data_IF_215421362918
#
_entry.id   IF_215421362918
#
_cell.length_a   1.000
_cell.length_b   1.000
_cell.length_c   1.000
_cell.angle_alpha   90.00
_cell.angle_beta   90.00
_cell.angle_gamma   90.00
#
_symmetry.space_group_name_H-M   'P 1'
#
loop_
_entity.id
_entity.type
_entity.pdbx_description
1 polymer ?
#
# COMPACT_ATOMS: atom_id res chain seq x y z
N UNK A 1 -17.80 3.50 -17.04
CA UNK A 1 -17.36 4.03 -15.83
C UNK A 1 -16.15 3.74 -16.07
N UNK A 2 -15.41 2.64 -16.85
CA UNK A 2 -13.78 2.40 -17.00
C UNK A 2 -13.20 3.20 -17.79
N UNK A 3 -13.62 3.91 -19.10
CA UNK A 3 -12.87 4.85 -19.66
C UNK A 3 -12.38 6.03 -18.87
N UNK A 4 -12.87 6.52 -18.56
CA UNK A 4 -12.72 7.97 -17.55
C UNK A 4 -12.10 7.52 -16.39
N UNK A 5 -12.38 6.35 -15.67
CA UNK A 5 -11.78 6.06 -14.53
C UNK A 5 -10.33 6.11 -14.68
N UNK A 6 -10.04 5.38 -15.86
CA UNK A 6 -8.47 4.65 -16.36
C UNK A 6 -8.00 5.91 -16.42
N UNK A 7 -8.52 7.08 -17.22
CA UNK A 7 -7.41 8.42 -17.61
C UNK A 7 -7.27 8.92 -16.16
N UNK A 8 -8.34 9.28 -15.65
CA UNK A 8 -7.90 10.01 -14.15
C UNK A 8 -7.17 8.97 -13.26
N UNK A 9 -6.87 7.56 -13.53
CA UNK A 9 -6.48 7.13 -12.19
C UNK A 9 -4.69 7.16 -12.98
N UNK A 10 -4.48 7.60 -14.23
CA UNK A 10 -3.23 7.72 -14.52
C UNK A 10 -2.52 8.53 -14.41
N UNK A 11 -3.57 9.93 -13.61
CA UNK A 11 -2.97 10.91 -13.48
C UNK A 11 -2.63 11.33 -11.94
N UNK A 12 -1.45 10.36 -11.93
CA UNK A 12 -1.64 10.06 -9.97
C UNK A 12 -1.59 11.56 -9.37
N UNK A 13 -0.67 12.13 -9.71
CA UNK A 13 -0.57 13.49 -8.70
C UNK A 13 -1.81 14.31 -8.41
N UNK A 14 -2.90 13.84 -9.37
CA UNK A 14 -4.39 14.53 -9.27
C UNK A 14 -5.33 13.82 -8.77
N UNK A 15 -5.51 12.47 -8.95
CA UNK A 15 -6.34 11.50 -8.59
C UNK A 15 -6.57 11.58 -6.87
N UNK A 16 -7.23 11.82 -6.50
CA UNK A 16 -7.94 11.87 -5.27
C UNK A 16 -7.22 10.44 -4.01
N UNK A 17 -7.45 9.75 -5.22
CA UNK A 17 -6.75 8.13 -4.73
C UNK A 17 -5.24 8.20 -3.77
N UNK A 18 -4.77 9.15 -4.90
CA UNK A 18 -3.16 8.85 -4.67
C UNK A 18 -2.35 10.53 -4.83
N UNK A 19 -3.34 11.26 -4.41
CA UNK A 19 -2.90 12.64 -4.46
C UNK A 19 -1.88 12.72 -3.20
N UNK A 20 -0.93 13.60 -3.50
CA UNK A 20 -0.24 13.58 -2.29
C UNK A 20 0.81 12.16 -2.12
N UNK A 21 0.50 11.50 -2.55
CA UNK A 21 1.46 10.10 -2.28
C UNK A 21 2.43 9.86 -3.30
N UNK A 22 1.72 9.88 -4.55
CA UNK A 22 2.10 9.56 -5.96
C UNK A 22 2.85 10.76 -6.92
N UNK A 23 3.40 11.09 -6.87
CA UNK A 23 4.15 11.89 -8.23
C UNK A 23 3.63 11.79 -9.46
N UNK A 24 4.52 10.53 -9.72
CA UNK A 24 4.44 9.91 -10.91
C UNK A 24 4.01 7.86 -10.65
N UNK A 25 4.32 7.52 -11.55
CA UNK A 25 3.90 5.79 -11.76
C UNK A 25 4.88 5.07 -10.27
N UNK A 26 6.27 5.65 -10.75
CA UNK A 26 7.34 5.16 -9.92
C UNK A 26 8.14 6.00 -8.77
N UNK A 27 7.70 7.07 -8.71
CA UNK A 27 8.15 8.45 -7.77
C UNK A 27 6.82 8.91 -6.45
N UNK A 28 7.19 8.83 -5.29
CA UNK A 28 6.73 9.03 -4.65
C UNK A 28 7.09 9.92 -3.60
N UNK A 29 5.92 11.02 -3.34
CA UNK A 29 6.10 12.04 -2.34
C UNK A 29 6.78 11.79 -0.95
N UNK A 30 6.93 10.53 -0.98
CA UNK A 30 7.00 9.83 0.63
C UNK A 30 8.26 9.18 0.21
N UNK A 31 9.45 9.18 -1.23
CA UNK A 31 10.72 8.54 -1.00
C UNK A 31 11.82 9.30 -0.19
N UNK A 32 11.34 10.82 0.40
CA UNK A 32 12.34 10.89 1.45
C UNK A 32 12.34 10.62 2.69
N UNK A 33 10.89 10.39 2.96
CA UNK A 33 10.53 9.85 4.36
C UNK A 33 10.95 8.27 4.32
N UNK A 34 10.44 7.38 3.43
CA UNK A 34 10.92 5.96 3.04
C UNK A 34 11.70 6.26 1.77
N UNK A 35 13.02 5.81 2.03
CA UNK A 35 14.24 5.82 0.83
C UNK A 35 14.43 4.66 0.42
N UNK A 36 14.33 3.33 1.63
CA UNK A 36 14.04 1.99 0.87
C UNK A 36 12.96 1.48 0.04
N UNK A 37 11.67 2.14 0.06
CA UNK A 37 11.16 2.29 -0.76
C UNK A 37 11.13 1.55 -2.64
N UNK A 38 12.14 2.64 -3.08
CA UNK A 38 12.48 2.48 -4.42
C UNK A 38 12.83 1.26 -4.89
N UNK A 39 13.73 0.31 -3.75
CA UNK A 39 14.18 -0.94 -3.47
C UNK A 39 13.47 -2.56 -3.68
N UNK A 40 12.25 -1.87 -3.31
CA UNK A 40 11.52 -2.74 -2.98
C UNK A 40 10.82 -3.40 -4.26
N UNK A 41 11.21 -4.22 -4.51
CA UNK A 41 11.12 -5.07 -5.86
C UNK A 41 10.20 -6.71 -5.47
N UNK A 42 9.60 -7.53 -5.66
CA UNK A 42 9.08 -8.45 -5.82
C UNK A 42 9.35 -9.64 -7.24
N UNK A 43 9.57 -8.73 -8.20
CA UNK A 43 9.76 -9.41 -9.63
C UNK A 43 11.00 -9.29 -9.82
N UNK A 44 12.34 -9.19 -9.37
CA UNK A 44 13.52 -8.79 -9.76
C UNK A 44 14.66 -9.82 -9.51
N UNK A 45 15.43 -10.34 -9.77
CA UNK A 45 16.72 -11.23 -9.80
C UNK A 45 17.16 -10.60 -8.27
N UNK A 46 16.94 -9.30 -8.22
CA UNK A 46 18.13 -8.52 -6.76
C UNK A 46 17.49 -7.97 -5.86
N UNK A 47 16.25 -8.51 -5.41
CA UNK A 47 15.04 -7.72 -4.46
C UNK A 47 16.28 -7.56 -2.96
N UNK A 48 16.09 -6.38 -2.76
CA UNK A 48 16.16 -6.29 -1.45
C UNK A 48 16.18 -7.62 -0.14
N UNK A 49 16.85 -7.91 0.63
CA UNK A 49 17.13 -8.64 1.94
C UNK A 49 16.19 -8.14 2.79
N UNK A 50 14.64 -8.58 2.75
CA UNK A 50 13.81 -8.30 4.03
C UNK A 50 14.20 -8.85 5.20
N UNK A 51 14.78 -10.13 5.14
CA UNK A 51 15.45 -10.37 6.31
C UNK A 51 16.33 -9.47 7.21
N UNK A 52 16.91 -8.71 6.60
CA UNK A 52 17.96 -7.67 7.18
C UNK A 52 17.86 -6.56 7.43
N UNK A 53 16.46 -6.20 7.07
CA UNK A 53 16.05 -4.63 6.62
C UNK A 53 15.05 -4.40 7.08
N UNK A 54 13.79 -5.57 7.59
CA UNK A 54 12.86 -5.63 8.02
C UNK A 54 12.04 -4.56 9.04
N UNK A 55 13.19 -4.00 9.71
CA UNK A 55 13.73 -3.14 10.79
C UNK A 55 13.61 -1.54 10.17
N UNK A 56 13.79 -1.57 9.35
CA UNK A 56 13.88 -0.34 8.69
C UNK A 56 12.55 0.07 7.66
N UNK A 57 12.04 -0.79 7.26
CA UNK A 57 11.31 -0.97 6.23
C UNK A 57 9.33 -1.22 7.40
N UNK A 58 9.61 -2.27 7.55
CA UNK A 58 8.03 -2.62 8.14
C UNK A 58 7.39 -0.98 9.65
N UNK A 59 8.67 -0.75 10.50
CA UNK A 59 8.18 -0.05 10.93
C UNK A 59 7.87 1.76 10.35
N UNK A 60 8.66 2.24 9.51
CA UNK A 60 8.47 3.02 8.43
C UNK A 60 6.97 2.91 7.83
N UNK A 61 6.99 1.90 7.17
CA UNK A 61 5.82 1.33 6.46
C UNK A 61 4.70 1.77 6.84
N UNK A 62 4.59 1.87 8.56
CA UNK A 62 3.24 1.84 9.47
C UNK A 62 3.10 3.32 9.46
N UNK A 63 3.50 4.45 9.01
CA UNK A 63 3.98 5.33 8.92
C UNK A 63 3.18 5.94 7.90
N UNK A 64 3.21 5.32 6.55
CA UNK A 64 2.67 5.63 5.37
C UNK A 64 1.15 5.92 5.06
N UNK A 65 0.79 6.29 4.08
CA UNK A 65 -0.66 5.48 3.73
C UNK A 65 -0.31 4.16 2.74
N UNK A 66 0.68 3.70 2.90
CA UNK A 66 0.20 2.37 2.00
C UNK A 66 -0.09 1.11 2.62
N UNK A 67 -0.99 0.03 2.64
CA UNK A 67 -1.68 -0.53 3.68
C UNK A 67 -0.72 -1.83 3.44
N UNK A 68 0.12 -2.27 2.73
CA UNK A 68 1.10 -3.35 2.32
C UNK A 68 2.02 -3.08 2.15
N UNK A 69 3.13 -3.57 2.18
CA UNK A 69 4.86 -3.55 1.71
C UNK A 69 4.74 -3.36 0.17
N UNK A 70 3.42 -4.71 -0.96
CA UNK A 70 3.27 -3.95 -1.95
C UNK A 70 2.70 -2.97 -2.92
N UNK A 71 1.98 -2.55 -1.76
CA UNK A 71 1.15 -1.44 -2.28
C UNK A 71 2.45 -0.16 -2.42
N UNK A 72 3.30 -0.21 -2.43
CA UNK A 72 4.44 1.05 -1.97
C UNK A 72 5.62 0.70 -3.43
N UNK A 73 5.49 -0.43 -4.24
CA UNK A 73 6.02 -0.69 -5.17
C UNK A 73 6.28 0.17 -6.42
N UNK A 74 4.69 0.75 -6.74
CA UNK A 74 4.51 1.59 -7.61
C UNK A 74 3.18 2.45 -7.71
N UNK A 75 2.47 3.30 -8.16
CA UNK A 75 1.20 4.03 -8.31
C UNK A 75 -0.07 2.55 -8.64
N UNK A 76 0.74 2.12 -9.67
CA UNK A 76 -0.44 1.08 -10.31
C UNK A 76 -0.44 0.28 -9.21
N UNK A 77 0.37 -0.19 -8.60
CA UNK A 77 0.20 -1.37 -7.44
C UNK A 77 -0.60 -1.23 -6.00
N UNK A 78 -0.13 0.19 -5.67
CA UNK A 78 -0.59 1.17 -4.61
C UNK A 78 -2.67 0.87 -4.73
N UNK A 79 -2.88 0.96 -6.01
CA UNK A 79 -4.34 0.91 -6.00
C UNK A 79 -4.71 -0.30 -6.30
N UNK A 80 -4.24 -1.25 -7.01
CA UNK A 80 -4.53 -2.86 -6.85
C UNK A 80 -4.55 -3.12 -5.56
N UNK A 81 -3.27 -2.95 -5.08
CA UNK A 81 -3.02 -3.83 -3.99
C UNK A 81 -4.06 -3.34 -2.73
N UNK A 82 -4.22 -2.07 -2.39
CA UNK A 82 -5.19 -1.26 -2.09
C UNK A 82 -6.98 -2.07 -1.71
N UNK A 83 -7.12 -1.93 -3.30
CA UNK A 83 -8.43 -2.43 -3.87
C UNK A 83 -8.57 -4.12 -3.20
N UNK A 84 -7.88 -4.97 -3.74
CA UNK A 84 -7.53 -6.30 -2.78
C UNK A 84 -7.18 -6.02 -1.24
N UNK A 85 -6.56 -5.30 -0.95
CA UNK A 85 -6.92 -5.43 0.81
C UNK A 85 -7.85 -5.00 1.30
N UNK A 86 -8.85 -3.69 1.15
CA UNK A 86 -10.53 -3.29 0.99
C UNK A 86 -11.82 -4.75 0.83
N UNK A 87 -11.58 -5.45 -0.32
CA UNK A 87 -11.89 -6.43 -0.93
C UNK A 87 -11.56 -7.64 0.47
N UNK A 88 -10.94 -7.94 1.26
CA UNK A 88 -10.46 -9.28 1.79
C UNK A 88 -10.50 -8.57 3.09
N UNK A 89 -10.20 -7.43 3.77
CA UNK A 89 -10.67 -7.15 5.01
C UNK A 89 -11.74 -6.20 5.51
N UNK A 90 -12.10 -6.14 4.66
CA UNK A 90 -13.67 -4.97 4.65
C UNK A 90 -14.96 -6.05 4.58
N UNK A 91 -15.20 -6.45 2.82
CA UNK A 91 -16.12 -6.93 2.41
C UNK A 91 -15.67 -8.65 3.26
N UNK A 92 -14.96 -9.11 2.95
CA UNK A 92 -14.73 -10.18 3.03
C UNK A 92 -14.68 -10.75 4.95
N UNK A 93 -14.29 -9.41 5.61
CA UNK A 93 -14.10 -10.02 6.86
C UNK A 93 -12.95 -11.16 7.34
N UNK A 94 -11.65 -10.90 6.44
CA UNK A 94 -11.16 -11.99 6.71
C UNK A 94 -9.53 -11.06 7.65
N UNK A 95 -8.79 -11.01 8.21
CA UNK A 95 -7.87 -10.83 8.82
C UNK A 95 -6.47 -10.87 8.08
N UNK A 96 -5.99 -10.14 7.80
CA UNK A 96 -4.19 -9.79 7.59
C UNK A 96 -3.46 -9.68 7.71
N UNK A 97 -2.64 -10.41 8.41
CA UNK A 97 -1.52 -9.62 9.14
C UNK A 97 -0.32 -10.59 8.76
N UNK A 98 1.25 -9.40 9.11
CA UNK A 98 2.33 -9.90 8.76
C UNK A 98 2.71 -9.85 9.92
N UNK A 99 3.68 -10.98 10.39
CA UNK A 99 4.53 -11.43 11.05
C UNK A 99 5.70 -11.84 10.82
N UNK A 100 7.04 -11.43 11.99
CA UNK A 100 8.22 -11.80 11.66
C UNK A 100 9.00 -12.58 12.62
N UNK A 101 9.34 -13.54 12.52
CA UNK A 101 10.14 -14.09 13.68
C UNK A 101 11.77 -14.57 13.31
N UNK A 102 12.16 -13.98 14.28
CA UNK A 102 13.63 -14.78 14.43
C UNK A 102 14.05 -15.42 15.69
N UNK A 103 14.46 -16.68 15.67
CA UNK A 103 14.71 -17.64 16.14
C UNK A 103 13.92 -17.97 17.29
N UNK A 104 13.00 -18.41 16.26
CA UNK A 104 11.41 -19.12 16.73
C UNK A 104 10.86 -18.03 17.74
N UNK A 105 10.56 -16.99 17.77
CA UNK A 105 10.37 -15.87 18.35
C UNK A 105 9.91 -14.27 17.42
N UNK A 106 8.68 -14.46 17.77
CA UNK A 106 7.47 -13.12 17.28
C UNK A 106 8.24 -12.03 17.61
N UNK A 107 9.13 -11.35 16.28
CA UNK A 107 9.60 -9.86 16.68
C UNK A 107 8.91 -8.71 16.03
N UNK A 108 8.25 -8.76 15.22
CA UNK A 108 7.08 -7.77 14.94
C UNK A 108 5.60 -8.76 14.28
N UNK A 109 5.09 -7.48 14.39
CA UNK A 109 3.58 -7.56 13.91
C UNK A 109 2.95 -6.79 13.24
N UNK A 110 2.31 -6.38 12.47
CA UNK A 110 1.56 -5.79 11.47
C UNK A 110 0.63 -5.91 10.97
N UNK A 111 -0.70 -5.53 11.05
CA UNK A 111 -2.28 -5.55 10.12
C UNK A 111 -1.93 -5.03 8.80
N UNK A 112 -2.88 -4.98 8.15
CA UNK A 112 -3.24 -4.60 7.07
C UNK A 112 -3.65 -3.30 6.95
N UNK A 113 -3.30 -1.88 6.48
CA UNK A 113 -3.32 -0.63 7.11
C UNK A 113 -4.44 -0.08 6.03
N UNK A 114 -5.20 -0.74 5.19
CA UNK A 114 -6.18 -0.08 4.92
C UNK A 114 -7.80 0.52 5.75
N UNK A 115 -7.59 -0.53 6.44
CA UNK A 115 -8.84 -0.04 7.62
C UNK A 115 -8.01 0.68 9.05
N UNK A 116 -7.02 1.30 8.63
CA UNK A 116 -5.79 1.86 9.81
C UNK A 116 -6.31 3.28 8.90
N UNK A 117 -6.58 4.04 10.59
CA UNK A 117 -6.77 5.45 9.98
C UNK A 117 -5.35 6.37 9.35
N UNK A 118 -4.42 5.88 9.11
CA UNK A 118 -3.24 6.33 7.82
C UNK A 118 -3.25 6.04 6.36
N UNK A 119 -4.73 5.17 6.14
CA UNK A 119 -4.95 4.84 4.93
C UNK A 119 -6.58 5.78 4.66
N UNK A 120 -6.98 6.16 5.64
CA UNK A 120 -8.45 7.48 5.30
C UNK A 120 -9.03 7.48 4.57
N UNK A 121 -8.35 8.51 3.63
CA UNK A 121 -8.43 8.80 2.54
C UNK A 121 -9.09 7.40 1.13
N UNK A 122 -8.15 6.64 0.99
CA UNK A 122 -8.49 5.64 0.21
C UNK A 122 -9.24 4.86 0.78
N UNK A 123 -9.00 4.42 1.70
CA UNK A 123 -10.32 4.08 2.81
C UNK A 123 -11.79 4.45 1.76
N UNK A 124 -12.12 5.50 2.75
CA UNK A 124 -13.36 6.46 1.89
C UNK A 124 -13.23 6.39 0.81
N UNK A 125 -12.39 6.48 -0.28
CA UNK A 125 -12.99 6.03 -1.87
C UNK A 125 -13.15 4.97 -2.27
N UNK A 126 -13.01 3.96 -1.72
CA UNK A 126 -13.17 2.52 -1.39
C UNK A 126 -14.75 2.19 -1.49
N UNK A 127 -14.97 3.04 -0.14
CA UNK A 127 -16.24 3.19 0.65
C UNK A 127 -17.09 3.64 -0.66
N UNK A 128 -17.02 4.45 -1.26
CA UNK A 128 -18.10 5.24 -1.84
C UNK A 128 -18.21 4.76 -3.18
N UNK A 129 -17.26 3.58 -3.26
CA UNK A 129 -17.10 3.03 -4.82
C UNK A 129 -18.00 1.67 -4.77
N UNK A 130 -18.02 1.50 -3.59
CA UNK A 130 -18.62 0.23 -3.40
C UNK A 130 -20.32 0.26 -2.75
N UNK A 131 -20.46 1.51 -2.12
CA UNK A 131 -21.69 2.09 -1.83
C UNK A 131 -22.48 2.37 -2.98
N UNK A 132 -21.86 2.60 -4.00
CA UNK A 132 -22.96 3.36 -5.34
C UNK A 132 -22.76 2.15 -6.29
N UNK A 133 -21.67 0.90 -6.34
CA UNK A 133 -21.82 0.00 -6.86
C UNK A 133 -23.10 -1.24 -6.33
N UNK A 134 -23.36 -1.20 -4.85
CA UNK A 134 -23.65 -2.11 -4.67
C UNK A 134 -24.46 -1.90 -3.21
#
# INVERSE_FOLDING_TARGET
IVPDFKEEYRNFSEFEFSKGIWKTEDVSYLDSFFPLRKEIKFYTSKPIELSKNWDSIYPTLEKTPFPTLYSATNADDFFADSFVSYVHTKLQKKTWNLEIFQNKKRVFRMKNGIQEPRCKVQKEYLDNIFSETF
#
